data_IF_816477000084
#
_entry.id   IF_816477000084
#
_cell.length_a   1.000
_cell.length_b   1.000
_cell.length_c   1.000
_cell.angle_alpha   90.00
_cell.angle_beta   90.00
_cell.angle_gamma   90.00
#
_symmetry.space_group_name_H-M   'P 1'
#
loop_
_entity.id
_entity.type
_entity.pdbx_description
1 polymer ?
#
# COMPACT_ATOMS: atom_id res chain seq x y z
N UNK A 1 0.92 -10.23 19.38
CA UNK A 1 1.74 -9.91 18.28
C UNK A 1 1.91 -8.29 17.86
N UNK A 2 3.08 -7.73 18.49
CA UNK A 2 2.75 -6.48 18.72
C UNK A 2 3.66 -6.24 16.73
N UNK A 3 2.86 -5.50 15.73
CA UNK A 3 3.67 -4.98 14.52
C UNK A 3 3.75 -3.85 15.16
N UNK A 4 5.54 -3.40 14.53
CA UNK A 4 5.78 -1.91 14.55
C UNK A 4 5.13 -1.65 13.93
N UNK A 5 3.84 -0.71 14.49
CA UNK A 5 3.06 0.18 13.43
C UNK A 5 3.70 0.85 12.97
N UNK A 6 4.86 1.89 13.57
CA UNK A 6 5.98 2.40 12.12
C UNK A 6 6.26 2.03 11.05
N UNK A 7 6.37 0.60 11.15
CA UNK A 7 6.61 -0.12 9.78
C UNK A 7 5.46 -0.69 8.41
N UNK A 8 4.30 -0.33 9.50
CA UNK A 8 3.13 -0.42 8.57
C UNK A 8 2.76 0.74 7.89
N UNK A 9 3.13 1.87 8.69
CA UNK A 9 2.51 3.26 8.41
C UNK A 9 3.58 3.94 7.05
N UNK A 10 5.00 3.52 7.76
CA UNK A 10 5.88 3.74 6.58
C UNK A 10 6.03 2.97 5.03
N UNK A 11 5.26 1.76 4.86
CA UNK A 11 4.84 1.54 3.59
C UNK A 11 3.78 1.92 2.87
N UNK A 12 2.63 2.14 3.82
CA UNK A 12 1.37 2.85 3.48
C UNK A 12 1.99 4.51 2.70
N UNK A 13 2.50 4.83 3.36
CA UNK A 13 3.29 5.67 3.35
C UNK A 13 3.97 6.02 1.43
N UNK A 14 4.61 4.42 1.55
CA UNK A 14 5.63 4.48 0.02
C UNK A 14 4.69 3.81 -1.08
N UNK A 15 3.85 3.60 -0.24
CA UNK A 15 2.74 3.47 -1.55
C UNK A 15 2.03 4.38 -2.46
N UNK A 16 1.31 5.97 -0.97
CA UNK A 16 0.71 6.76 -1.54
C UNK A 16 1.73 7.52 -2.34
N UNK A 17 3.54 7.35 -1.68
CA UNK A 17 3.94 8.29 -2.61
C UNK A 17 4.49 7.79 -4.45
N UNK A 18 4.31 6.20 -4.57
CA UNK A 18 4.46 5.64 -6.04
C UNK A 18 3.38 5.58 -6.17
N UNK A 19 1.52 5.86 -6.01
CA UNK A 19 0.67 5.92 -6.62
C UNK A 19 0.99 7.70 -7.02
N UNK A 20 1.28 8.79 -6.39
CA UNK A 20 1.45 9.86 -6.88
C UNK A 20 2.53 10.42 -8.10
N UNK A 21 3.28 9.33 -7.87
CA UNK A 21 4.86 8.82 -8.75
C UNK A 21 4.05 8.83 -10.36
N UNK A 22 3.11 7.84 -10.37
CA UNK A 22 2.65 7.28 -11.05
C UNK A 22 1.41 7.74 -11.96
N UNK A 23 0.74 8.84 -11.05
CA UNK A 23 -0.29 9.83 -11.53
C UNK A 23 0.41 11.04 -12.64
N UNK A 24 1.54 11.34 -11.67
CA UNK A 24 2.63 12.36 -12.87
C UNK A 24 2.84 11.82 -13.69
N UNK A 25 3.16 10.33 -13.78
CA UNK A 25 3.93 9.64 -14.87
C UNK A 25 2.63 9.80 -16.14
N UNK A 26 1.70 9.23 -15.43
CA UNK A 26 0.18 9.27 -16.57
C UNK A 26 0.25 11.06 -17.49
N UNK A 27 -0.11 11.86 -16.37
CA UNK A 27 0.25 13.41 -17.19
C UNK A 27 1.05 13.24 -18.18
N UNK A 28 2.19 12.96 -17.72
CA UNK A 28 3.32 13.24 -18.83
C UNK A 28 3.73 12.40 -19.65
N UNK A 29 2.74 10.59 -19.87
CA UNK A 29 2.70 9.92 -20.78
C UNK A 29 4.31 9.21 -21.11
N UNK A 30 4.67 9.26 -20.11
CA UNK A 30 5.70 8.46 -19.39
C UNK A 30 5.33 6.78 -19.32
N UNK A 31 6.12 5.95 -20.15
CA UNK A 31 5.66 4.46 -20.20
C UNK A 31 6.28 3.84 -19.25
N UNK A 32 7.44 4.13 -19.43
CA UNK A 32 8.86 3.87 -18.64
C UNK A 32 8.13 3.63 -17.20
N UNK A 33 8.30 4.88 -16.96
CA UNK A 33 7.86 5.46 -15.48
C UNK A 33 6.29 4.71 -14.60
N UNK A 34 5.40 4.42 -15.43
CA UNK A 34 4.45 4.24 -15.74
C UNK A 34 4.60 2.53 -15.05
N UNK A 35 5.01 1.90 -15.91
CA UNK A 35 5.23 0.26 -15.71
C UNK A 35 6.18 0.07 -14.23
N UNK A 36 7.24 1.22 -13.81
CA UNK A 36 7.99 1.07 -12.43
C UNK A 36 7.42 1.06 -11.53
N UNK A 37 6.41 2.55 -11.66
CA UNK A 37 5.85 2.44 -10.37
C UNK A 37 4.37 1.59 -10.30
N UNK A 38 3.87 0.88 -11.56
CA UNK A 38 2.54 -0.42 -11.25
C UNK A 38 3.51 -1.55 -10.37
N UNK A 39 4.50 -1.74 -10.75
CA UNK A 39 5.35 -2.99 -10.25
C UNK A 39 5.51 -2.33 -8.50
N UNK A 40 6.33 -1.68 -8.56
CA UNK A 40 6.68 -0.87 -7.06
C UNK A 40 5.24 -0.87 -6.10
N UNK A 41 4.01 -0.12 -6.55
CA UNK A 41 2.77 -0.03 -6.26
C UNK A 41 2.16 -1.72 -5.62
N UNK A 42 2.49 -2.51 -7.01
CA UNK A 42 2.36 -3.95 -6.60
C UNK A 42 3.02 -4.65 -5.33
N UNK A 43 4.26 -4.91 -5.43
CA UNK A 43 5.17 -5.22 -4.63
C UNK A 43 5.13 -4.33 -3.13
N UNK A 44 4.67 -3.43 -3.13
CA UNK A 44 4.26 -3.06 -1.76
C UNK A 44 3.10 -3.29 -0.93
N UNK A 45 1.86 -3.63 -2.22
CA UNK A 45 0.42 -4.12 -1.99
C UNK A 45 0.68 -5.36 -1.18
N UNK A 46 1.57 -6.18 -1.79
CA UNK A 46 1.67 -7.64 -1.44
C UNK A 46 2.45 -7.55 0.50
N UNK A 47 3.51 -6.85 0.07
CA UNK A 47 3.79 -6.82 1.65
C UNK A 47 3.07 -6.22 2.64
N UNK A 48 2.43 -5.22 2.45
CA UNK A 48 1.21 -4.68 2.85
C UNK A 48 0.14 -5.89 3.76
N UNK A 49 -0.24 -6.24 2.96
CA UNK A 49 -1.17 -7.57 2.84
C UNK A 49 -0.58 -8.73 3.62
N UNK A 50 0.44 -9.08 3.55
CA UNK A 50 1.21 -10.26 4.32
C UNK A 50 1.18 -9.39 5.87
N UNK A 51 1.45 -8.15 6.00
CA UNK A 51 0.87 -7.99 7.51
C UNK A 51 -0.20 -7.86 7.91
N UNK A 52 -1.11 -7.81 7.25
CA UNK A 52 -2.60 -7.44 7.47
C UNK A 52 -3.42 -8.70 7.20
N UNK A 53 -2.98 -9.63 7.14
CA UNK A 53 -3.66 -11.18 6.20
C UNK A 53 -4.22 -11.97 7.64
N UNK A 54 -3.28 -11.82 8.76
CA UNK A 54 -3.97 -12.42 10.31
C UNK A 54 -5.18 -11.57 10.50
N UNK A 55 -4.80 -10.39 10.66
CA UNK A 55 -6.16 -9.12 10.83
C UNK A 55 -7.40 -9.52 9.69
N UNK A 56 -7.59 -9.87 8.74
CA UNK A 56 -8.13 -9.40 7.69
C UNK A 56 -9.34 -10.34 7.85
N UNK A 57 -10.17 -9.96 8.08
CA UNK A 57 -11.95 -11.34 7.99
C UNK A 57 -12.24 -11.51 6.57
N UNK A 58 -13.30 -12.44 6.40
CA UNK A 58 -13.91 -13.27 5.77
C UNK A 58 -14.53 -12.27 4.65
N UNK A 59 -14.26 -11.16 3.83
CA UNK A 59 -15.32 -10.50 2.74
C UNK A 59 -14.78 -9.11 3.53
N UNK A 60 -13.63 -8.82 4.29
CA UNK A 60 -13.54 -7.42 4.63
C UNK A 60 -12.49 -6.94 3.70
N UNK A 61 -12.90 -5.06 3.55
CA UNK A 61 -11.83 -4.66 2.71
C UNK A 61 -10.73 -4.31 3.40
N UNK A 62 -9.53 -4.27 2.48
CA UNK A 62 -8.06 -3.50 3.03
C UNK A 62 -8.38 -2.68 3.89
N UNK A 63 -9.40 -1.03 3.64
CA UNK A 63 -9.31 -0.07 3.86
C UNK A 63 -10.21 0.01 5.51
N UNK A 64 -11.05 -0.95 5.87
CA UNK A 64 -11.81 -1.48 6.79
C UNK A 64 -10.68 -1.88 8.03
N UNK A 65 -9.78 -2.88 7.37
CA UNK A 65 -8.88 -3.25 8.17
C UNK A 65 -8.14 -2.18 8.83
N UNK A 66 -7.22 -1.48 7.93
CA UNK A 66 -6.47 -0.22 8.54
C UNK A 66 -7.14 0.43 9.53
N UNK A 67 -8.31 0.39 9.48
CA UNK A 67 -9.07 1.89 10.29
C UNK A 67 -9.31 1.07 11.33
N UNK A 68 -9.60 -0.18 11.71
CA UNK A 68 -9.53 -1.10 12.93
C UNK A 68 -8.49 -1.05 13.50
N UNK A 69 -7.20 -1.05 12.70
CA UNK A 69 -5.73 -1.42 13.37
C UNK A 69 -5.40 0.21 14.20
N UNK A 70 -5.86 1.27 13.17
CA UNK A 70 -5.43 2.58 14.07
C UNK A 70 -6.18 3.15 14.79
N UNK A 71 -7.41 2.32 15.41
CA UNK A 71 -7.94 2.62 16.35
C UNK A 71 -8.33 1.57 17.46
N UNK A 72 -7.63 0.87 17.81
CA UNK A 72 -7.43 0.28 18.64
C UNK A 72 -5.83 0.86 19.56
#
# INVERSE_FOLDING_TARGET
MQYDEKSLESKIKKVRDAIAKWEESLLQRDLDSIRKYSIEIESLGKEILKILWKDVLPGENISAVIERLNNR
#
